data_IF_690400677359
#
_entry.id   IF_690400677359
#
_cell.length_a   1.000
_cell.length_b   1.000
_cell.length_c   1.000
_cell.angle_alpha   90.00
_cell.angle_beta   90.00
_cell.angle_gamma   90.00
#
_symmetry.space_group_name_H-M   'P 1'
#
loop_
_entity.id
_entity.type
_entity.pdbx_description
1 polymer ?
#
# COMPACT_ATOMS: atom_id res chain seq x y z
N UNK A 1 -1.02 -25.34 22.78
CA UNK A 1 0.24 -24.38 22.80
C UNK A 1 -0.60 -22.87 22.95
N UNK A 2 0.52 -22.09 24.37
CA UNK A 2 -0.36 -21.00 24.86
C UNK A 2 0.02 -20.07 23.73
N UNK A 3 -0.95 -19.08 23.72
CA UNK A 3 -1.02 -18.19 22.66
C UNK A 3 0.26 -17.04 23.30
N UNK A 4 0.91 -16.78 22.07
CA UNK A 4 1.84 -15.68 22.65
C UNK A 4 1.32 -14.41 23.19
N UNK A 5 1.88 -13.78 24.35
CA UNK A 5 1.98 -12.52 24.88
C UNK A 5 1.83 -11.61 23.88
N UNK A 6 0.32 -10.81 23.83
CA UNK A 6 0.71 -9.77 22.45
C UNK A 6 0.78 -8.44 23.60
N UNK A 7 0.87 -7.26 23.03
CA UNK A 7 0.89 -6.12 22.95
C UNK A 7 0.07 -5.25 22.14
N UNK A 8 -0.25 -4.53 22.41
CA UNK A 8 -1.06 -3.17 21.27
C UNK A 8 -0.37 -1.65 21.33
N UNK A 9 0.08 -1.38 20.39
CA UNK A 9 0.13 0.11 20.15
C UNK A 9 -0.14 0.76 19.21
N UNK A 10 -0.61 1.86 19.27
CA UNK A 10 -1.15 2.85 18.05
C UNK A 10 0.40 3.49 17.32
N UNK A 11 1.28 3.14 17.67
CA UNK A 11 2.19 3.66 17.05
C UNK A 11 2.78 2.61 16.33
N UNK A 12 3.36 3.24 14.65
CA UNK A 12 3.97 1.81 13.57
C UNK A 12 5.23 1.77 14.26
N UNK A 13 5.60 0.64 14.54
CA UNK A 13 6.49 -0.31 15.41
C UNK A 13 7.39 -1.09 14.32
N UNK A 14 6.59 -0.86 12.74
CA UNK A 14 7.99 -1.52 11.58
C UNK A 14 7.40 -1.03 10.33
N UNK A 15 8.25 -1.29 9.40
CA UNK A 15 7.44 -0.64 7.84
C UNK A 15 6.48 -1.92 7.47
N UNK A 16 5.48 -1.03 6.93
CA UNK A 16 4.62 -1.26 6.42
C UNK A 16 4.80 -2.93 4.89
N UNK A 17 4.56 -4.16 4.77
CA UNK A 17 5.08 -4.67 5.00
C UNK A 17 5.95 -5.63 5.28
N UNK A 18 5.75 -5.49 6.37
CA UNK A 18 7.57 -6.65 7.21
C UNK A 18 6.60 -7.72 7.40
N UNK A 19 7.44 -8.69 7.04
CA UNK A 19 7.26 -10.17 7.17
C UNK A 19 7.83 -10.73 8.62
N UNK A 20 6.99 -10.98 9.89
CA UNK A 20 7.66 -11.92 11.18
C UNK A 20 7.12 -13.04 11.06
N UNK A 21 8.18 -14.17 11.22
CA UNK A 21 7.63 -15.32 11.75
C UNK A 21 7.78 -15.79 12.94
N UNK A 22 6.65 -16.28 13.46
CA UNK A 22 6.68 -17.16 14.79
C UNK A 22 6.93 -18.43 14.80
N UNK A 23 7.54 -19.19 15.33
CA UNK A 23 7.84 -21.00 15.38
C UNK A 23 8.12 -21.10 13.70
N UNK A 24 8.03 -22.49 13.20
CA UNK A 24 8.34 -22.60 11.70
C UNK A 24 6.60 -22.73 11.10
N UNK A 25 5.70 -22.44 11.38
CA UNK A 25 4.27 -22.60 10.89
C UNK A 25 3.38 -21.04 10.28
N UNK A 26 3.98 -19.81 10.99
CA UNK A 26 3.02 -18.74 11.21
C UNK A 26 3.94 -17.58 10.57
N UNK A 27 3.47 -17.20 9.83
CA UNK A 27 4.12 -15.87 8.61
C UNK A 27 2.77 -15.03 9.30
N UNK A 28 3.51 -13.68 9.54
CA UNK A 28 2.30 -12.51 9.77
C UNK A 28 3.34 -11.06 8.99
N UNK A 29 2.20 -10.44 8.66
CA UNK A 29 2.39 -9.32 8.11
C UNK A 29 2.47 -8.12 8.39
N UNK A 30 2.97 -7.69 8.45
CA UNK A 30 2.82 -5.66 9.28
C UNK A 30 2.11 -5.10 8.03
N UNK A 31 0.50 -4.94 8.47
CA UNK A 31 -0.23 -4.40 7.31
C UNK A 31 -1.04 -2.82 8.46
N UNK A 32 -1.27 -2.22 7.34
CA UNK A 32 -1.79 -0.84 7.74
C UNK A 32 -3.51 -1.02 8.23
N UNK A 33 -4.15 -0.85 9.13
CA UNK A 33 -5.31 -0.92 10.07
C UNK A 33 -6.35 -0.31 9.20
N UNK A 34 -7.49 -1.01 9.17
CA UNK A 34 -8.84 -0.01 8.85
C UNK A 34 -9.33 0.40 9.74
N UNK A 35 -10.31 1.32 9.49
CA UNK A 35 -11.06 2.42 10.36
C UNK A 35 -11.55 1.49 11.97
N UNK A 36 -11.58 0.33 11.81
CA UNK A 36 -12.10 -0.48 13.35
C UNK A 36 -10.86 -1.01 14.00
N UNK A 37 -11.16 -1.41 15.34
CA UNK A 37 -9.94 -1.68 16.06
C UNK A 37 -9.60 -3.07 15.97
N UNK A 38 -8.40 -3.71 16.21
CA UNK A 38 -8.49 -5.08 15.23
C UNK A 38 -8.30 -5.81 16.77
N UNK A 39 -9.79 -6.78 16.26
CA UNK A 39 -9.22 -8.08 17.25
C UNK A 39 -8.25 -9.55 17.45
N UNK A 40 -8.23 -9.67 18.11
CA UNK A 40 -6.96 -10.95 18.16
C UNK A 40 -7.65 -11.94 17.13
N UNK A 41 -6.97 -12.92 16.58
CA UNK A 41 -7.40 -14.24 15.56
C UNK A 41 -8.58 -13.48 14.57
N UNK A 42 -8.43 -12.75 14.58
CA UNK A 42 -8.87 -11.98 12.83
C UNK A 42 -8.46 -12.34 11.86
N UNK A 43 -8.86 -12.64 10.63
CA UNK A 43 -8.20 -12.33 9.32
C UNK A 43 -8.36 -11.23 8.66
N UNK A 44 -7.25 -10.51 8.39
CA UNK A 44 -6.95 -9.53 7.94
C UNK A 44 -6.56 -9.11 6.17
N UNK A 45 -7.15 -8.63 6.21
CA UNK A 45 -7.11 -8.12 4.16
C UNK A 45 -6.72 -6.98 4.11
N UNK A 46 -5.54 -6.77 3.06
CA UNK A 46 -5.65 -5.54 2.38
C UNK A 46 -6.74 -4.75 2.22
N UNK A 47 -6.95 -3.41 1.97
CA UNK A 47 -7.87 -2.49 1.65
C UNK A 47 -7.96 -3.51 0.11
N UNK A 48 -9.05 -2.77 -0.34
CA UNK A 48 -9.48 -3.33 -1.69
C UNK A 48 -8.48 -2.24 -2.49
N UNK A 49 -7.70 -2.27 -3.86
CA UNK A 49 -7.24 -1.12 -4.78
C UNK A 49 -8.28 -0.55 -4.99
N UNK A 50 -8.43 0.67 -5.14
CA UNK A 50 -9.56 1.26 -5.69
C UNK A 50 -8.36 1.99 -6.70
N UNK A 51 -9.69 2.38 -7.69
CA UNK A 51 -9.19 3.49 -9.18
C UNK A 51 -8.72 4.44 -8.93
N UNK A 52 -8.96 5.47 -7.76
CA UNK A 52 -8.70 6.47 -7.01
C UNK A 52 -7.28 6.48 -7.05
N UNK A 53 -6.54 5.65 -6.91
CA UNK A 53 -5.03 5.06 -6.31
C UNK A 53 -4.22 4.14 -6.88
N UNK A 54 -5.03 3.65 -8.40
CA UNK A 54 -4.30 2.62 -8.90
C UNK A 54 -4.55 2.83 -10.32
N UNK A 55 -3.44 2.35 -11.63
CA UNK A 55 -4.02 2.63 -12.41
C UNK A 55 -3.88 4.34 -13.15
N UNK A 56 -3.26 5.23 -12.64
CA UNK A 56 -3.34 6.49 -12.85
C UNK A 56 -2.44 7.57 -13.64
N UNK A 57 -2.77 8.35 -14.92
CA UNK A 57 -1.81 8.77 -15.45
C UNK A 57 -1.67 9.99 -14.60
N UNK A 58 0.46 10.08 -14.32
CA UNK A 58 1.20 10.43 -13.99
C UNK A 58 1.22 12.22 -14.83
N UNK A 59 1.68 13.05 -14.29
CA UNK A 59 1.79 14.67 -15.06
C UNK A 59 2.90 14.25 -15.92
N UNK A 60 3.25 14.74 -16.72
CA UNK A 60 4.74 14.70 -17.49
C UNK A 60 5.62 15.41 -16.90
N UNK A 61 7.11 14.95 -16.60
CA UNK A 61 8.35 15.63 -16.08
C UNK A 61 9.31 15.94 -16.33
N UNK A 62 10.06 16.90 -16.13
CA UNK A 62 11.43 17.20 -16.86
C UNK A 62 12.52 15.84 -16.27
N UNK A 63 13.46 15.44 -16.81
CA UNK A 63 14.58 14.12 -16.63
C UNK A 63 15.21 14.53 -15.56
N UNK A 64 15.70 13.45 -15.11
CA UNK A 64 16.42 13.99 -13.67
C UNK A 64 15.60 14.42 -12.22
N UNK A 65 14.34 14.64 -12.27
CA UNK A 65 13.34 14.76 -11.35
C UNK A 65 13.16 13.59 -10.64
N UNK A 66 13.23 13.69 -8.92
CA UNK A 66 12.55 12.51 -8.32
C UNK A 66 11.58 12.43 -7.38
N UNK A 67 10.39 13.02 -8.04
CA UNK A 67 9.04 13.41 -7.38
C UNK A 67 8.21 12.98 -8.69
N UNK A 68 6.93 12.32 -8.49
CA UNK A 68 5.89 12.10 -9.47
C UNK A 68 4.67 12.81 -9.41
N UNK A 69 3.43 13.02 -9.86
CA UNK A 69 2.57 13.93 -9.30
C UNK A 69 1.34 13.71 -10.34
N UNK A 70 0.18 13.30 -9.36
CA UNK A 70 -0.65 12.56 -9.57
C UNK A 70 -1.66 12.96 -9.18
N UNK A 71 -3.12 13.18 -9.74
CA UNK A 71 -4.04 13.84 -9.39
C UNK A 71 -5.14 12.76 -8.55
N UNK A 72 -5.13 12.37 -7.15
CA UNK A 72 -6.43 11.57 -7.11
C UNK A 72 -7.63 11.74 -7.02
N UNK A 73 -8.88 11.24 -7.29
CA UNK A 73 -10.03 11.51 -8.05
C UNK A 73 -10.86 12.00 -6.50
N UNK A 74 -12.32 13.35 -6.79
CA UNK A 74 -12.32 14.13 -5.33
C UNK A 74 -12.93 13.10 -4.63
N UNK A 75 -12.53 12.50 -3.42
CA UNK A 75 -13.28 11.89 -2.65
C UNK A 75 -12.23 10.66 -1.89
N UNK A 76 -11.16 10.76 -2.55
CA UNK A 76 -10.14 9.76 -1.66
C UNK A 76 -8.63 10.42 -1.44
N UNK A 77 -8.57 11.16 -0.66
CA UNK A 77 -7.76 12.63 -0.30
C UNK A 77 -6.49 11.22 0.46
N UNK A 78 -5.44 11.41 -0.12
CA UNK A 78 -4.60 10.91 0.53
C UNK A 78 -3.98 11.67 1.87
N UNK A 79 -4.09 10.52 3.16
CA UNK A 79 -3.61 11.10 4.58
C UNK A 79 -1.89 11.57 4.52
N UNK A 80 -2.15 12.12 5.08
CA UNK A 80 -0.29 12.26 5.20
C UNK A 80 0.68 11.00 5.50
N UNK A 81 1.61 10.89 4.74
CA UNK A 81 2.23 9.98 4.37
C UNK A 81 1.95 8.42 4.99
N UNK A 82 0.37 8.54 3.70
CA UNK A 82 0.00 6.94 3.44
C UNK A 82 0.75 6.01 2.63
N UNK A 83 1.75 6.53 1.93
CA UNK A 83 2.71 5.63 0.66
C UNK A 83 4.12 5.49 1.64
N UNK A 84 3.96 6.23 2.38
CA UNK A 84 5.70 6.27 2.99
C UNK A 84 6.43 4.61 3.63
N UNK A 85 7.35 4.42 2.87
CA UNK A 85 8.20 3.36 3.09
C UNK A 85 7.74 2.43 2.23
N UNK A 86 6.59 2.79 1.11
CA UNK A 86 5.67 1.54 0.32
C UNK A 86 6.09 1.44 -1.22
N UNK A 87 5.61 0.90 -2.19
CA UNK A 87 6.43 0.94 -3.04
C UNK A 87 5.67 1.33 -4.35
N UNK A 88 6.49 1.84 -5.41
CA UNK A 88 5.55 2.86 -6.60
C UNK A 88 5.98 1.72 -8.07
N UNK A 89 4.63 0.93 -8.33
CA UNK A 89 4.51 0.40 -9.64
C UNK A 89 4.28 1.60 -10.69
N UNK A 90 4.76 1.69 -11.68
CA UNK A 90 4.50 2.25 -12.83
C UNK A 90 4.80 0.99 -14.28
N UNK A 91 3.34 0.90 -14.20
CA UNK A 91 3.50 0.37 -15.97
C UNK A 91 3.64 1.45 -17.44
N UNK A 92 3.75 0.83 -18.54
CA UNK A 92 3.65 1.74 -19.89
C UNK A 92 1.88 0.95 -19.41
N UNK A 93 1.04 1.94 -19.63
CA UNK A 93 -0.45 1.25 -20.38
C UNK A 93 0.02 1.55 -22.36
N UNK A 94 0.33 0.50 -22.77
CA UNK A 94 0.25 0.36 -24.55
C UNK A 94 -0.51 1.02 -24.79
N UNK A 95 0.48 2.27 -25.44
CA UNK A 95 -0.43 2.84 -26.51
C UNK A 95 -0.45 1.44 -27.63
N UNK A 96 -1.82 1.29 -28.04
CA UNK A 96 -2.26 0.89 -29.14
C UNK A 96 -1.64 1.69 -30.14
N UNK A 97 -0.28 1.44 -30.85
CA UNK A 97 -0.25 2.38 -31.60
C UNK A 97 -0.91 1.76 -33.22
N UNK A 98 -2.16 2.59 -33.18
CA UNK A 98 -2.74 2.79 -34.94
C UNK A 98 -1.27 3.03 -35.51
N UNK A 99 -0.71 2.08 -36.25
CA UNK A 99 -0.07 2.32 -37.34
C UNK A 99 -0.87 2.79 -38.30
N UNK A 100 -0.58 4.49 -38.91
CA UNK A 100 -0.42 5.65 -39.58
C UNK A 100 0.19 5.29 -40.59
N UNK A 101 0.29 4.03 -41.83
CA UNK A 101 1.16 3.80 -42.52
C UNK A 101 0.41 3.02 -43.76
#
# INVERSE_FOLDING_TARGET
MPLPIYDTSTTQAAPLGSEHRIGMDRVFRYARNGPGALAVGTVLQGPRPNDSHANMTCAAQAVGKSNITVTLDRGDMALLNEYKEGYLYVNDQGVTLTDEG
#
